data_IF_977661599328
#
_entry.id   IF_977661599328
#
_cell.length_a   1.000
_cell.length_b   1.000
_cell.length_c   1.000
_cell.angle_alpha   90.00
_cell.angle_beta   90.00
_cell.angle_gamma   90.00
#
_symmetry.space_group_name_H-M   'P 1'
#
loop_
_entity.id
_entity.type
_entity.pdbx_description
1 polymer ?
#
# COMPACT_ATOMS: atom_id res chain seq x y z
N UNK A 1 2.48 0.52 -13.61
CA UNK A 1 1.19 0.40 -12.43
C UNK A 1 1.00 2.02 -11.96
N UNK A 2 -0.19 1.98 -12.30
CA UNK A 2 -1.18 3.54 -11.73
C UNK A 2 -2.33 2.89 -11.00
N UNK A 3 -2.10 3.59 -9.35
CA UNK A 3 -3.25 3.05 -8.09
C UNK A 3 -3.46 4.48 -7.56
N UNK A 4 -4.73 4.27 -7.20
CA UNK A 4 -5.09 5.38 -6.48
C UNK A 4 -5.92 4.49 -5.30
N UNK A 5 -5.65 4.69 -3.77
CA UNK A 5 -6.27 3.81 -2.41
C UNK A 5 -5.12 4.56 -1.63
N UNK A 6 -5.61 4.17 -0.36
CA UNK A 6 -5.38 4.37 0.83
C UNK A 6 -4.31 4.06 1.23
N UNK A 7 -3.06 4.31 2.51
CA UNK A 7 -2.45 4.37 2.91
C UNK A 7 -2.67 3.23 3.97
N UNK A 8 -2.05 1.94 3.86
CA UNK A 8 -2.60 1.00 5.09
C UNK A 8 -2.47 1.05 6.27
N UNK A 9 -1.37 1.46 6.61
CA UNK A 9 0.33 1.29 7.84
C UNK A 9 0.86 2.56 7.21
N UNK A 10 2.01 3.04 8.60
CA UNK A 10 2.90 4.31 8.51
C UNK A 10 4.21 3.60 7.98
N UNK A 11 4.39 4.03 7.01
CA UNK A 11 5.43 3.86 6.01
C UNK A 11 7.17 3.53 7.11
N UNK A 12 7.77 2.65 6.44
CA UNK A 12 8.87 2.51 6.82
C UNK A 12 10.61 2.48 6.23
N UNK A 13 10.99 3.51 6.27
CA UNK A 13 12.34 3.16 6.07
C UNK A 13 13.09 2.06 5.98
N UNK A 14 13.86 1.14 5.13
CA UNK A 14 14.85 0.13 4.85
C UNK A 14 16.23 0.57 4.87
N UNK A 15 17.23 0.45 5.26
CA UNK A 15 18.42 0.68 4.62
C UNK A 15 18.45 -1.12 3.71
N UNK A 16 19.05 -0.85 2.57
CA UNK A 16 19.63 -2.75 2.04
C UNK A 16 20.63 -2.74 2.00
N UNK A 17 21.44 -4.01 1.63
CA UNK A 17 22.66 -4.43 1.80
C UNK A 17 23.70 -3.60 1.32
N UNK A 18 23.50 -3.14 0.00
CA UNK A 18 23.47 -2.53 -1.22
C UNK A 18 23.99 -0.87 -0.51
N UNK A 19 23.69 -0.54 0.66
CA UNK A 19 23.86 0.65 1.25
C UNK A 19 22.36 1.82 1.03
N UNK A 20 21.57 1.23 0.00
CA UNK A 20 20.62 2.04 -0.58
C UNK A 20 19.10 1.62 0.45
N UNK A 21 18.68 3.33 0.94
CA UNK A 21 17.34 3.35 1.80
C UNK A 21 16.41 3.43 0.82
N UNK A 22 15.56 2.43 0.82
CA UNK A 22 13.99 2.26 0.96
C UNK A 22 12.87 2.48 1.24
N UNK A 23 11.77 3.33 0.75
CA UNK A 23 11.11 3.82 1.80
C UNK A 23 9.47 2.79 1.17
N UNK A 24 9.48 2.03 2.56
CA UNK A 24 8.13 0.81 2.01
C UNK A 24 7.10 1.35 2.46
N UNK A 25 6.01 0.43 2.19
CA UNK A 25 4.11 1.30 2.58
C UNK A 25 2.97 0.09 2.00
N UNK A 26 2.28 0.16 2.34
CA UNK A 26 0.66 -0.58 1.64
C UNK A 26 0.00 0.34 1.34
N UNK A 27 -0.54 -0.13 0.36
CA UNK A 27 -1.83 0.92 -0.52
C UNK A 27 -2.80 -0.06 -0.69
N UNK A 28 -3.82 -0.14 0.04
CA UNK A 28 -4.98 -1.01 -0.32
C UNK A 28 -5.41 0.04 -1.11
N UNK A 29 -6.36 -0.78 -2.49
CA UNK A 29 -7.85 -0.43 -3.06
C UNK A 29 -8.72 -1.38 -3.02
N UNK A 30 -9.96 -0.40 -2.87
CA UNK A 30 -11.43 -1.59 -3.00
C UNK A 30 -11.58 -2.15 -4.35
N UNK A 31 -12.43 -3.31 -4.56
CA UNK A 31 -12.35 -3.54 -5.37
C UNK A 31 -13.96 -4.48 -4.92
N UNK A 32 -15.22 -4.02 -6.00
CA UNK A 32 -16.86 -4.14 -6.03
C UNK A 32 -16.60 -5.56 -7.13
N UNK A 33 -16.96 -6.57 -6.03
CA UNK A 33 -17.08 -8.05 -6.86
C UNK A 33 -18.57 -8.43 -7.26
N UNK A 34 -18.93 -7.73 -8.74
CA UNK A 34 -19.94 -7.94 -9.14
C UNK A 34 -20.90 -9.38 -8.91
N UNK A 35 -20.25 -10.40 -8.45
CA UNK A 35 -21.50 -11.63 -8.65
C UNK A 35 -21.71 -11.72 -6.77
N UNK A 36 -21.83 -10.68 -6.14
CA UNK A 36 -22.47 -10.64 -4.66
C UNK A 36 -23.32 -10.51 -4.51
N UNK A 37 -24.56 -11.04 -3.45
CA UNK A 37 -25.64 -10.76 -3.15
C UNK A 37 -25.75 -10.41 -1.90
N UNK A 38 -26.22 -9.03 -1.61
CA UNK A 38 -26.85 -8.38 -0.10
C UNK A 38 -26.92 -9.63 1.13
N UNK A 39 -26.69 -9.79 1.33
CA UNK A 39 -26.98 -10.63 3.07
C UNK A 39 -28.38 -9.87 3.11
N UNK A 40 -29.46 -10.73 3.79
CA UNK A 40 -30.90 -10.38 4.04
C UNK A 40 -31.12 -8.84 5.40
N UNK A 41 -30.11 -8.17 6.02
CA UNK A 41 -30.03 -7.32 7.12
C UNK A 41 -28.29 -6.12 6.76
N UNK A 42 -28.26 -6.62 5.71
CA UNK A 42 -26.79 -5.50 5.24
C UNK A 42 -27.41 -4.01 4.70
N UNK A 43 -26.81 -3.07 5.28
CA UNK A 43 -27.98 -1.67 4.59
C UNK A 43 -26.52 -1.84 3.26
N UNK A 44 -27.15 -0.57 2.52
CA UNK A 44 -26.71 -0.29 1.15
C UNK A 44 -25.46 -0.01 0.79
N UNK A 45 -24.77 0.43 2.48
CA UNK A 45 -23.71 1.07 2.64
C UNK A 45 -22.88 -0.07 3.11
N UNK A 46 -22.68 -0.88 3.66
CA UNK A 46 -22.72 -1.97 4.00
C UNK A 46 -22.13 -2.84 2.88
N UNK A 47 -22.88 -3.03 2.39
CA UNK A 47 -22.94 -3.97 0.90
C UNK A 47 -21.58 -3.23 0.00
N UNK A 48 -21.96 -2.05 -0.14
CA UNK A 48 -20.50 -1.29 -0.92
C UNK A 48 -19.21 -1.63 0.23
N UNK A 49 -18.94 -0.98 1.29
CA UNK A 49 -17.88 -1.46 1.89
C UNK A 49 -17.65 -2.71 2.17
N UNK A 50 -18.35 -3.87 1.83
CA UNK A 50 -17.64 -5.24 2.40
C UNK A 50 -17.06 -5.49 1.03
N UNK A 51 -16.18 -4.59 0.36
CA UNK A 51 -15.38 -5.15 -1.08
C UNK A 51 -13.89 -5.98 -0.19
N UNK A 52 -13.18 -6.25 -0.95
CA UNK A 52 -12.13 -7.33 -0.78
C UNK A 52 -11.00 -6.21 -1.08
N UNK A 53 -10.50 -5.94 -0.31
CA UNK A 53 -9.39 -4.26 -0.15
C UNK A 53 -8.02 -5.22 -1.04
N UNK A 54 -7.76 -5.40 -1.88
CA UNK A 54 -6.61 -5.34 -2.48
C UNK A 54 -5.32 -4.63 -2.10
N UNK A 55 -4.33 -5.55 -1.18
CA UNK A 55 -3.36 -4.78 -0.69
C UNK A 55 -2.20 -4.72 -1.74
N UNK A 56 -1.43 -3.52 -1.91
CA UNK A 56 -0.41 -3.25 -2.34
C UNK A 56 0.59 -3.34 -2.07
N UNK A 57 2.08 -3.90 -2.34
CA UNK A 57 3.56 -3.41 -1.80
C UNK A 57 4.21 -2.30 -2.72
N UNK A 58 4.38 -1.49 -2.03
CA UNK A 58 4.92 0.06 -3.09
C UNK A 58 6.12 0.23 -2.56
N UNK A 59 7.10 0.03 -3.18
CA UNK A 59 8.52 0.44 -2.54
C UNK A 59 9.17 1.58 -3.07
N UNK A 60 9.17 2.77 -2.38
CA UNK A 60 9.59 4.06 -3.31
C UNK A 60 11.31 4.15 -3.33
N UNK A 61 11.74 3.94 -3.93
CA UNK A 61 13.45 3.82 -4.63
C UNK A 61 14.38 5.30 -4.39
N UNK A 62 13.48 6.31 -4.60
CA UNK A 62 13.94 7.87 -4.45
C UNK A 62 13.82 8.12 -3.28
N UNK A 63 14.84 8.85 -3.22
CA UNK A 63 15.00 9.25 -1.05
C UNK A 63 14.17 10.67 -1.16
N UNK A 64 14.21 11.59 -2.06
CA UNK A 64 14.00 12.65 -1.54
C UNK A 64 12.13 12.52 -1.72
N UNK A 65 11.44 11.24 -2.57
CA UNK A 65 10.39 11.16 -2.16
C UNK A 65 9.67 10.08 -1.38
N UNK A 66 10.99 9.10 -0.73
CA UNK A 66 10.45 8.20 0.10
C UNK A 66 10.84 9.51 1.52
N UNK A 67 10.86 10.30 1.75
CA UNK A 67 10.92 11.65 2.81
C UNK A 67 10.00 12.00 2.67
N UNK A 68 8.81 12.54 1.76
CA UNK A 68 8.00 13.11 1.56
C UNK A 68 6.87 12.21 2.06
N UNK A 69 7.18 10.61 1.46
CA UNK A 69 5.96 9.50 1.59
C UNK A 69 6.21 9.08 2.99
N UNK A 70 7.18 9.16 3.85
CA UNK A 70 7.52 9.12 5.63
C UNK A 70 6.47 9.73 6.61
N UNK A 71 7.08 11.30 6.04
CA UNK A 71 6.20 12.36 6.93
C UNK A 71 4.93 12.55 6.52
N UNK A 72 4.47 12.05 5.36
CA UNK A 72 2.83 12.59 4.74
C UNK A 72 2.20 11.10 4.51
N UNK A 73 2.45 10.30 4.67
CA UNK A 73 1.47 8.85 4.40
C UNK A 73 1.18 8.35 5.04
N UNK A 74 0.46 8.99 6.23
CA UNK A 74 -0.30 8.02 7.36
C UNK A 74 -1.31 7.33 6.83
N UNK A 75 -1.51 6.29 7.99
CA UNK A 75 -2.18 5.31 7.74
C UNK A 75 -3.93 6.35 7.29
N UNK A 76 -4.49 5.42 6.45
CA UNK A 76 -5.84 6.17 6.01
C UNK A 76 -5.93 7.42 4.49
N UNK A 77 -4.35 7.72 4.60
CA UNK A 77 -4.29 8.80 3.45
C UNK A 77 -4.42 8.62 2.25
N UNK A 78 -5.20 8.76 0.86
CA UNK A 78 -5.48 8.52 -0.08
C UNK A 78 -4.31 9.16 -1.00
N UNK A 79 -4.07 8.88 -1.70
CA UNK A 79 -2.95 8.63 -2.78
C UNK A 79 -2.82 8.22 -3.98
N UNK A 80 -2.51 9.02 -5.16
CA UNK A 80 -2.20 8.32 -6.32
C UNK A 80 -0.86 8.00 -6.47
N UNK A 81 -1.00 7.07 -7.16
CA UNK A 81 0.75 6.56 -7.39
C UNK A 81 1.01 6.16 -8.66
N UNK A 82 2.11 6.17 -9.40
CA UNK A 82 2.92 5.69 -10.71
C UNK A 82 4.04 4.89 -10.00
N UNK A 83 3.92 3.68 -10.71
CA UNK A 83 5.71 3.18 -10.72
C UNK A 83 5.55 1.47 -11.76
N UNK A 84 6.38 0.97 -11.37
CA UNK A 84 6.69 -0.34 -12.32
C UNK A 84 6.49 -1.48 -11.27
N UNK A 85 5.63 -2.54 -12.00
CA UNK A 85 5.19 -3.74 -11.20
C UNK A 85 6.89 -4.34 -11.48
N UNK A 86 7.29 -4.70 -10.88
CA UNK A 86 8.77 -5.67 -10.11
C UNK A 86 8.34 -6.90 -9.70
N UNK A 87 9.00 -7.53 -9.83
CA UNK A 87 9.84 -8.93 -8.97
C UNK A 87 10.80 -8.80 -8.76
N UNK A 88 11.28 -8.93 -7.08
CA UNK A 88 12.20 -9.17 -6.35
C UNK A 88 12.15 -10.37 -5.98
N UNK A 89 13.56 -11.32 -6.42
CA UNK A 89 13.78 -12.54 -5.63
C UNK A 89 14.97 -12.20 -4.74
N UNK A 90 14.98 -13.54 -3.63
CA UNK A 90 15.70 -12.73 -2.57
C UNK A 90 15.96 -14.25 -2.04
N UNK A 91 17.16 -14.30 -1.44
CA UNK A 91 16.98 -15.72 -0.01
C UNK A 91 16.46 -14.84 0.75
N UNK A 92 15.39 -15.73 1.86
CA UNK A 92 14.94 -15.18 2.84
C UNK A 92 16.28 -15.60 3.93
N UNK A 93 16.74 -14.34 4.29
CA UNK A 93 17.50 -14.44 5.54
C UNK A 93 17.53 -14.99 6.84
N UNK A 94 16.22 -15.82 6.89
CA UNK A 94 15.87 -16.44 8.00
C UNK A 94 15.74 -17.99 7.67
N UNK A 95 15.03 -18.15 6.42
CA UNK A 95 14.51 -19.53 6.12
C UNK A 95 16.21 -19.93 5.15
N UNK A 96 16.89 -19.19 4.67
CA UNK A 96 17.92 -19.72 3.63
C UNK A 96 16.98 -19.52 1.88
N UNK A 97 15.56 -19.79 2.00
CA UNK A 97 15.06 -20.36 0.98
C UNK A 97 14.61 -19.29 -0.15
N UNK A 98 14.93 -19.18 -1.58
CA UNK A 98 14.79 -18.26 -2.80
C UNK A 98 13.36 -17.91 -2.46
N UNK A 99 13.18 -16.78 -2.14
CA UNK A 99 11.74 -15.88 -2.27
C UNK A 99 11.54 -15.29 -3.78
N UNK A 100 10.38 -15.46 -4.24
CA UNK A 100 9.55 -13.76 -5.37
C UNK A 100 8.86 -13.09 -4.44
N UNK A 101 8.87 -11.88 -4.50
CA UNK A 101 7.93 -10.95 -4.34
C UNK A 101 7.53 -10.10 -5.57
N UNK A 102 6.14 -9.39 -5.38
CA UNK A 102 6.30 -8.38 -6.44
C UNK A 102 5.85 -7.37 -5.65
N UNK A 103 5.99 -6.15 -6.31
CA UNK A 103 6.07 -4.37 -5.44
C UNK A 103 5.72 -3.93 -6.67
N UNK A 104 5.02 -2.78 -6.36
CA UNK A 104 4.72 -1.33 -7.54
C UNK A 104 6.48 -0.73 -6.55
N UNK A 105 7.73 -0.51 -7.95
CA UNK A 105 8.59 0.11 -7.63
C UNK A 105 8.45 1.39 -8.20
N UNK A 106 8.63 2.82 -7.36
CA UNK A 106 8.55 3.74 -7.72
C UNK A 106 9.97 4.74 -7.63
N UNK A 107 10.54 4.18 -8.79
CA UNK A 107 11.62 4.76 -9.66
C UNK A 107 11.97 6.50 -10.17
N UNK A 108 12.83 6.63 -10.72
CA UNK A 108 12.81 8.22 -11.02
C UNK A 108 11.62 8.32 -12.03
N UNK A 109 10.83 7.64 -12.82
CA UNK A 109 10.26 8.09 -13.84
C UNK A 109 8.83 8.00 -13.06
N UNK A 110 8.43 7.45 -11.59
CA UNK A 110 7.59 7.06 -11.07
C UNK A 110 6.65 8.72 -9.88
N UNK A 111 5.68 8.51 -9.87
CA UNK A 111 5.49 9.45 -8.90
C UNK A 111 4.30 9.41 -7.92
N UNK A 112 4.34 10.13 -6.74
CA UNK A 112 3.38 9.95 -5.85
C UNK A 112 2.29 11.48 -5.70
N UNK A 113 1.36 11.59 -5.78
CA UNK A 113 0.76 12.59 -5.29
C UNK A 113 -0.53 12.44 -4.01
N UNK A 114 -0.35 13.32 -2.96
CA UNK A 114 -1.52 13.19 -2.16
C UNK A 114 -2.98 13.70 -2.15
N UNK A 115 -3.23 13.09 -1.80
CA UNK A 115 -5.39 13.16 -2.50
C UNK A 115 -5.78 13.87 -1.09
N UNK A 116 -6.99 14.58 -1.16
CA UNK A 116 -7.28 14.91 0.12
C UNK A 116 -6.95 16.32 0.87
N UNK A 117 -7.36 16.28 1.95
CA UNK A 117 -7.22 17.46 3.20
C UNK A 117 -6.19 16.35 4.20
N UNK A 118 -5.17 16.68 4.18
CA UNK A 118 -4.50 15.72 5.18
C UNK A 118 -4.94 16.13 6.87
N UNK A 119 -5.49 16.63 6.88
CA UNK A 119 -6.21 17.25 8.38
C UNK A 119 -7.09 16.31 8.94
N UNK A 120 -8.29 15.65 7.58
CA UNK A 120 -9.32 14.91 8.44
C UNK A 120 -8.89 13.70 7.52
N UNK A 121 -7.88 12.77 7.43
CA UNK A 121 -7.93 11.74 7.83
C UNK A 121 -7.76 10.65 9.40
N UNK A 122 -9.51 10.53 9.38
CA UNK A 122 -9.78 9.68 10.53
C UNK A 122 -9.28 8.29 10.32
N UNK A 123 -7.95 7.71 10.76
CA UNK A 123 -7.59 6.78 10.01
C UNK A 123 -9.22 5.57 10.37
N UNK A 124 -8.36 4.51 9.47
CA UNK A 124 -9.19 3.69 9.28
C UNK A 124 -9.71 2.63 10.75
N UNK A 125 -10.95 2.44 10.64
CA UNK A 125 -11.44 1.71 11.96
C UNK A 125 -10.35 0.39 12.16
N UNK A 126 -10.41 0.60 13.40
CA UNK A 126 -9.70 -0.95 13.80
C UNK A 126 -9.35 -2.27 13.18
N UNK A 127 -10.99 -2.59 12.56
CA UNK A 127 -11.44 -3.85 12.25
C UNK A 127 -10.68 -4.31 10.74
N UNK A 128 -10.24 -3.24 10.01
CA UNK A 128 -9.95 -3.33 8.44
C UNK A 128 -8.59 -3.38 8.09
N UNK A 129 -7.91 -3.33 9.06
CA UNK A 129 -6.55 -3.88 8.88
C UNK A 129 -5.87 -5.12 9.26
N UNK A 130 -6.44 -6.42 9.32
CA UNK A 130 -6.26 -7.52 9.11
C UNK A 130 -5.72 -7.91 7.71
N UNK A 131 -4.28 -7.98 7.68
CA UNK A 131 -4.15 -8.25 6.10
C UNK A 131 -2.68 -6.85 6.14
N UNK A 132 -2.96 -6.34 6.96
CA UNK A 132 -1.53 -4.97 6.36
C UNK A 132 -0.22 -5.63 6.83
N UNK A 133 0.34 -6.42 6.16
CA UNK A 133 1.58 -6.62 6.28
C UNK A 133 2.55 -6.53 5.51
N UNK A 134 3.85 -6.37 6.47
CA UNK A 134 5.09 -6.16 5.57
C UNK A 134 5.71 -7.50 5.34
N UNK A 135 4.93 -8.33 4.21
CA UNK A 135 5.44 -9.63 4.09
C UNK A 135 6.93 -10.02 4.03
#
# INVERSE_FOLDING_TARGET
AILVGQVGQTPINKKLKSGLSVTLFSLGTGGIRNNRRPYGNEEPVEYANRCAIQWHRVCVYQEHLGGLVLKHALPGTTLYLEGNLEMKVFADPISGMVRRLREISVRRNGRIVFLGNVDKAEGPATGEMKGVGFF
#
